data_IF_564994465275
#
_entry.id   IF_564994465275
#
_cell.length_a   1.000
_cell.length_b   1.000
_cell.length_c   1.000
_cell.angle_alpha   90.00
_cell.angle_beta   90.00
_cell.angle_gamma   90.00
#
_symmetry.space_group_name_H-M   'P 1'
#
loop_
_entity.id
_entity.type
_entity.pdbx_description
1 polymer ?
#
# COMPACT_ATOMS: atom_id res chain seq x y z
N UNK A 1 18.02 -30.31 -0.75
CA UNK A 1 19.01 -29.66 -0.63
C UNK A 1 17.83 -28.27 -0.69
N UNK A 2 17.85 -28.13 1.15
CA UNK A 2 18.25 -26.82 1.53
C UNK A 2 16.68 -26.13 1.85
N UNK A 3 15.75 -27.08 2.35
CA UNK A 3 14.03 -26.52 2.55
C UNK A 3 13.95 -24.91 3.32
N UNK A 4 15.09 -24.35 3.83
CA UNK A 4 14.56 -23.14 4.92
C UNK A 4 15.24 -22.18 3.49
N UNK A 5 15.85 -21.97 3.22
CA UNK A 5 15.93 -20.70 1.95
C UNK A 5 14.84 -20.44 1.15
N UNK A 6 13.88 -21.04 1.12
CA UNK A 6 12.35 -20.77 0.48
C UNK A 6 11.46 -19.86 1.55
N UNK A 7 12.00 -20.46 2.73
CA UNK A 7 10.65 -19.60 3.78
C UNK A 7 11.17 -18.06 3.82
N UNK A 8 13.00 -17.95 3.96
CA UNK A 8 13.19 -16.62 4.14
C UNK A 8 12.80 -15.77 2.90
N UNK A 9 13.30 -16.47 1.30
CA UNK A 9 12.61 -15.84 0.38
C UNK A 9 10.97 -15.50 0.16
N UNK A 10 10.58 -16.06 0.48
CA UNK A 10 8.74 -15.70 0.66
C UNK A 10 8.83 -14.56 1.71
N UNK A 11 9.29 -14.90 2.73
CA UNK A 11 9.48 -13.98 3.58
C UNK A 11 9.70 -12.58 3.47
N UNK A 12 11.32 -12.19 2.58
CA UNK A 12 11.46 -11.40 2.08
C UNK A 12 10.59 -10.80 1.40
N UNK A 13 9.82 -11.18 -0.10
CA UNK A 13 9.02 -10.99 -0.87
C UNK A 13 7.57 -10.30 0.12
N UNK A 14 7.19 -11.11 0.75
CA UNK A 14 6.16 -10.21 1.58
C UNK A 14 6.55 -9.61 2.35
N UNK A 15 7.83 -8.81 3.01
CA UNK A 15 8.34 -7.51 3.16
C UNK A 15 8.02 -6.76 2.41
N UNK A 16 8.65 -6.90 1.30
CA UNK A 16 8.56 -5.38 0.56
C UNK A 16 6.89 -5.68 -0.14
N UNK A 17 6.52 -6.24 -0.14
CA UNK A 17 4.71 -6.29 -0.82
C UNK A 17 4.61 -5.59 0.83
N UNK A 18 4.36 -5.79 1.73
CA UNK A 18 3.70 -5.19 3.05
C UNK A 18 3.92 -3.19 3.31
N UNK A 19 5.75 -3.31 2.56
CA UNK A 19 6.14 -2.31 2.91
C UNK A 19 5.51 -1.19 1.73
N UNK A 20 5.30 -1.82 0.67
CA UNK A 20 4.71 -1.28 -0.75
C UNK A 20 3.32 -0.61 -0.33
N UNK A 21 2.79 -1.59 0.62
CA UNK A 21 0.96 -1.38 0.29
C UNK A 21 1.05 -0.20 1.89
N UNK A 22 1.90 -0.25 2.91
CA UNK A 22 2.10 0.32 3.95
C UNK A 22 2.51 1.86 3.15
N UNK A 23 3.68 2.22 2.54
CA UNK A 23 3.76 3.25 1.74
C UNK A 23 2.80 3.88 0.83
N UNK A 24 2.26 3.46 0.12
CA UNK A 24 0.90 3.82 -0.14
C UNK A 24 -0.28 4.33 0.27
N UNK A 25 -0.90 3.53 1.57
CA UNK A 25 -1.61 4.40 2.47
C UNK A 25 -0.51 5.38 2.77
N UNK A 26 0.25 5.32 3.64
CA UNK A 26 0.72 6.53 3.63
C UNK A 26 0.54 7.74 3.33
N UNK A 27 1.24 7.97 2.05
CA UNK A 27 1.05 8.61 0.82
C UNK A 27 -0.29 8.88 1.23
N UNK A 28 -1.31 8.36 0.56
CA UNK A 28 -3.25 8.74 0.44
C UNK A 28 -3.45 9.33 1.94
N UNK A 29 -3.17 8.86 3.09
CA UNK A 29 -3.33 9.94 4.32
C UNK A 29 -2.50 11.07 4.37
N UNK A 30 -1.36 11.16 3.80
CA UNK A 30 -0.21 12.19 3.59
C UNK A 30 -1.08 13.30 2.90
N UNK A 31 -1.71 13.53 1.67
CA UNK A 31 -2.39 13.66 0.60
C UNK A 31 -3.56 14.26 1.13
N UNK A 32 -4.32 13.13 2.05
CA UNK A 32 -5.41 13.81 2.85
C UNK A 32 -5.61 14.96 3.17
N UNK A 33 -4.43 14.52 4.39
CA UNK A 33 -4.03 15.31 5.32
C UNK A 33 -3.67 17.34 4.99
N UNK A 34 -2.91 17.58 3.74
CA UNK A 34 -2.79 18.38 3.06
C UNK A 34 -4.12 19.09 2.06
N UNK A 35 -4.97 17.87 2.13
CA UNK A 35 -6.11 18.67 1.31
C UNK A 35 -6.88 19.07 2.49
N UNK A 36 -7.25 18.71 3.57
CA UNK A 36 -8.24 18.45 4.90
C UNK A 36 -7.87 20.14 5.44
N UNK A 37 -6.79 20.48 5.47
CA UNK A 37 -6.29 21.27 5.90
C UNK A 37 -6.53 22.57 4.55
N UNK A 38 -6.68 22.30 3.63
CA UNK A 38 -7.05 23.69 3.17
C UNK A 38 -9.01 23.40 2.08
N UNK A 39 -9.31 22.10 2.86
CA UNK A 39 -10.35 22.11 2.11
C UNK A 39 -11.67 22.18 3.35
N UNK A 40 -11.73 22.27 4.49
CA UNK A 40 -12.04 21.77 5.23
C UNK A 40 -12.52 19.92 6.02
N UNK A 41 -12.45 19.80 7.14
CA UNK A 41 -12.71 18.57 7.31
C UNK A 41 -14.06 17.88 6.63
N UNK A 42 -13.75 17.04 5.84
CA UNK A 42 -14.77 16.78 4.86
C UNK A 42 -15.01 15.27 5.30
N UNK A 43 -15.72 14.25 5.91
CA UNK A 43 -15.82 13.06 6.06
C UNK A 43 -16.14 11.71 4.71
N UNK A 44 -16.91 12.81 4.06
CA UNK A 44 -16.59 11.77 2.58
C UNK A 44 -15.30 11.94 1.50
N UNK A 45 -14.67 12.88 1.77
CA UNK A 45 -13.25 12.98 1.12
C UNK A 45 -12.01 12.12 1.70
N UNK A 46 -12.65 12.11 3.27
CA UNK A 46 -11.55 10.90 4.05
C UNK A 46 -11.84 9.70 3.99
N UNK A 47 -12.83 9.27 3.51
CA UNK A 47 -13.61 7.70 3.15
C UNK A 47 -13.24 7.42 2.23
N UNK A 48 -13.12 8.53 1.50
CA UNK A 48 -12.82 8.35 -0.48
C UNK A 48 -11.16 8.22 -0.57
N UNK A 49 -10.31 8.89 0.04
CA UNK A 49 -8.91 8.78 0.23
C UNK A 49 -8.29 7.40 0.98
N UNK A 50 -8.88 7.08 1.97
CA UNK A 50 -8.99 5.88 2.18
C UNK A 50 -9.42 4.93 1.31
N UNK A 51 -9.91 4.50 0.35
CA UNK A 51 -10.81 3.75 -0.28
C UNK A 51 -9.44 3.66 -1.28
N UNK A 52 -8.90 4.79 -1.98
CA UNK A 52 -8.18 4.89 -3.15
C UNK A 52 -6.64 4.71 -2.55
N UNK A 53 -6.47 4.28 -1.22
CA UNK A 53 -5.17 4.75 -0.65
C UNK A 53 -5.25 3.00 -0.80
N UNK A 54 -6.23 2.16 -0.15
CA UNK A 54 -6.06 0.71 0.30
C UNK A 54 -6.20 -0.07 -0.92
N UNK A 55 -6.96 0.39 -2.50
CA UNK A 55 -7.17 -0.21 -3.67
C UNK A 55 -5.65 0.23 -4.30
N UNK A 56 -4.78 1.80 -4.26
CA UNK A 56 -4.25 2.12 -4.60
C UNK A 56 -3.04 1.28 -4.68
N UNK A 57 -2.76 0.96 -3.07
CA UNK A 57 -1.80 -0.14 -2.49
C UNK A 57 -1.95 -1.59 -2.45
N UNK A 58 -3.26 -2.40 -3.14
CA UNK A 58 -3.23 -3.27 -3.17
C UNK A 58 -2.63 -3.68 -4.59
N UNK A 59 -3.37 -2.55 -5.24
CA UNK A 59 -2.89 -2.97 -7.31
C UNK A 59 -1.86 -2.54 -7.23
N UNK A 60 -0.99 -1.99 -6.51
CA UNK A 60 0.75 -1.99 -6.90
C UNK A 60 1.60 -3.78 -6.12
N UNK A 61 0.86 -3.77 -5.43
CA UNK A 61 1.51 -5.52 -5.24
C UNK A 61 0.89 -6.25 -5.76
N UNK A 62 -0.60 -6.43 -6.46
CA UNK A 62 -1.06 -7.11 -7.19
C UNK A 62 -0.37 -6.99 -8.53
N UNK A 63 0.39 -5.61 -8.96
CA UNK A 63 1.51 -5.70 -10.10
C UNK A 63 2.58 -6.15 -10.20
N UNK A 64 3.29 -5.64 -8.60
CA UNK A 64 4.23 -6.14 -8.42
C UNK A 64 4.47 -8.38 -8.35
N UNK A 65 3.56 -8.13 -8.00
CA UNK A 65 3.33 -10.21 -7.89
C UNK A 65 3.59 -10.40 -9.46
N UNK A 66 2.61 -9.79 -10.08
CA UNK A 66 2.46 -10.21 -11.25
C UNK A 66 3.09 -10.45 -12.63
N UNK A 67 4.02 -8.69 -12.65
CA UNK A 67 4.99 -8.46 -13.00
C UNK A 67 6.65 -9.38 -13.23
N UNK A 68 6.64 -10.26 -12.06
CA UNK A 68 7.15 -11.80 -11.90
C UNK A 68 6.65 -12.60 -13.04
N UNK A 69 6.67 -12.41 -14.83
CA UNK A 69 7.19 -12.80 -15.21
C UNK A 69 8.12 -13.20 -16.41
#
# INVERSE_FOLDING_TARGET
>A
MGSKNDIFYYLSLLTQLGLTIIFSILICIFIYKVIAKFIGENIFLFVFFIILGVVGGFYNVYKLILKKK
#
